data_IF_465085012570
#
_entry.id   IF_465085012570
#
_cell.length_a   1.000
_cell.length_b   1.000
_cell.length_c   1.000
_cell.angle_alpha   90.00
_cell.angle_beta   90.00
_cell.angle_gamma   90.00
#
_symmetry.space_group_name_H-M   'P 1'
#
loop_
_entity.id
_entity.type
_entity.pdbx_description
1 polymer ?
#
# COMPACT_ATOMS: atom_id res chain seq x y z
N UNK A 1 12.98 12.99 -6.52
CA UNK A 1 12.19 13.30 -5.73
C UNK A 1 11.01 12.43 -5.95
N UNK A 2 10.24 12.91 -7.04
CA UNK A 2 8.48 12.48 -7.20
C UNK A 2 7.97 10.67 -7.29
N UNK A 3 9.46 10.33 -7.88
CA UNK A 3 9.14 9.15 -7.73
C UNK A 3 8.98 8.01 -6.07
N UNK A 4 10.21 9.02 -5.52
CA UNK A 4 10.27 8.10 -3.80
C UNK A 4 9.25 8.66 -3.27
N UNK A 5 8.60 10.02 -3.55
CA UNK A 5 7.41 10.07 -2.65
C UNK A 5 5.98 9.33 -3.00
N UNK A 6 6.10 9.25 -4.41
CA UNK A 6 4.87 7.95 -4.74
C UNK A 6 5.56 6.71 -4.12
N UNK A 7 6.09 6.06 -3.76
CA UNK A 7 6.62 5.00 -2.95
C UNK A 7 5.65 4.94 -1.48
N UNK A 8 6.83 6.27 -1.15
CA UNK A 8 6.15 6.25 0.34
C UNK A 8 5.23 6.86 0.54
N UNK A 9 4.30 7.10 -0.86
CA UNK A 9 2.88 7.48 -0.62
C UNK A 9 1.98 6.10 -0.42
N UNK A 10 2.63 5.06 -1.25
CA UNK A 10 1.70 3.53 -1.38
C UNK A 10 2.34 3.42 0.31
N UNK A 11 3.59 3.42 0.23
CA UNK A 11 3.47 2.22 1.90
C UNK A 11 2.69 2.81 3.36
N UNK A 12 2.72 4.03 3.15
CA UNK A 12 1.76 4.91 3.88
C UNK A 12 -0.01 4.49 3.34
N UNK A 13 -0.23 4.08 2.56
CA UNK A 13 -1.73 3.78 1.89
C UNK A 13 -1.92 2.77 2.57
N UNK A 14 -0.99 1.38 2.44
CA UNK A 14 -1.04 0.53 3.12
C UNK A 14 -0.77 -0.01 4.18
N UNK A 15 -0.30 0.83 5.23
CA UNK A 15 -0.45 0.77 6.72
C UNK A 15 -1.93 0.99 7.19
N UNK A 16 -2.43 2.04 6.51
CA UNK A 16 -3.37 2.68 7.27
C UNK A 16 -4.47 1.88 6.86
N UNK A 17 -4.65 1.21 5.92
CA UNK A 17 -5.32 0.03 5.50
C UNK A 17 -5.37 -1.61 6.12
N UNK A 18 -3.98 -1.54 6.12
CA UNK A 18 -3.60 -3.00 7.12
C UNK A 18 -3.87 -2.65 8.53
N UNK A 19 -3.79 -1.22 9.05
CA UNK A 19 -4.64 -0.99 10.57
C UNK A 19 -5.71 -1.15 10.60
N UNK A 20 -6.90 -1.17 9.87
CA UNK A 20 -8.53 -1.46 9.52
C UNK A 20 -8.37 -2.80 9.89
N UNK A 21 -7.57 -3.83 9.03
CA UNK A 21 -7.89 -5.02 8.26
C UNK A 21 -7.81 -6.00 9.87
N UNK A 22 -6.39 -5.48 10.26
CA UNK A 22 -5.64 -6.28 11.57
C UNK A 22 -6.34 -5.41 13.21
N UNK A 23 -7.51 -4.47 13.11
CA UNK A 23 -8.07 -3.94 13.79
C UNK A 23 -6.54 -3.32 15.32
N UNK A 24 -5.95 -3.39 14.59
CA UNK A 24 -4.51 -2.42 14.96
C UNK A 24 -4.80 -1.09 15.68
N UNK A 25 -4.90 -0.81 17.16
CA UNK A 25 -5.46 0.00 17.52
C UNK A 25 -3.91 1.37 17.99
N UNK A 26 -2.49 0.81 17.33
CA UNK A 26 -1.77 1.42 17.39
C UNK A 26 -0.69 1.49 16.73
N UNK A 27 0.14 2.17 16.54
CA UNK A 27 1.82 1.43 15.14
C UNK A 27 2.52 2.71 15.86
N UNK A 28 3.54 2.48 15.78
CA UNK A 28 4.66 3.05 16.67
C UNK A 28 4.17 4.32 17.73
N UNK A 29 4.03 3.57 18.62
CA UNK A 29 3.50 4.03 19.93
C UNK A 29 2.66 5.00 19.82
N UNK A 30 1.95 5.24 19.04
CA UNK A 30 0.50 6.39 18.53
C UNK A 30 -0.66 5.58 18.26
N UNK A 31 -1.94 6.18 18.61
CA UNK A 31 -2.84 5.91 17.79
C UNK A 31 -3.01 5.50 16.67
N UNK A 32 -3.38 4.49 15.74
CA UNK A 32 -4.08 4.23 14.27
C UNK A 32 -4.67 5.36 14.03
N UNK A 33 -5.05 5.79 12.38
CA UNK A 33 -5.87 6.92 11.98
C UNK A 33 -6.78 6.24 12.16
N UNK A 34 -7.51 5.22 11.91
CA UNK A 34 -9.26 4.40 12.28
C UNK A 34 -9.44 4.60 13.59
N UNK A 35 -8.16 4.53 14.75
CA UNK A 35 -8.73 4.37 16.16
C UNK A 35 -9.08 6.27 16.64
N UNK A 36 -8.62 7.03 15.74
CA UNK A 36 -8.21 8.49 15.76
C UNK A 36 -9.78 9.31 15.30
N UNK A 37 -10.12 9.07 13.85
CA UNK A 37 -10.96 9.44 13.55
C UNK A 37 -12.39 8.56 12.39
N UNK A 38 -12.31 7.07 13.07
CA UNK A 38 -12.80 6.33 12.69
C UNK A 38 -12.21 5.07 11.24
N UNK A 39 -12.98 4.31 11.15
CA UNK A 39 -12.78 3.78 9.86
C UNK A 39 -12.99 4.30 8.69
N UNK A 40 -14.26 4.93 8.40
CA UNK A 40 -14.73 5.20 7.16
C UNK A 40 -13.65 6.31 6.64
N UNK A 41 -12.88 7.01 7.63
CA UNK A 41 -12.14 8.30 7.27
C UNK A 41 -11.29 7.68 7.37
N UNK A 42 -10.56 7.11 7.83
CA UNK A 42 -8.94 5.97 7.58
C UNK A 42 -9.27 5.42 6.26
N UNK A 43 -10.41 4.51 5.79
CA UNK A 43 -10.45 4.11 4.63
C UNK A 43 -10.22 5.23 3.67
N UNK A 44 -10.69 6.63 3.27
CA UNK A 44 -10.83 7.69 2.73
C UNK A 44 -9.20 8.55 2.84
N UNK A 45 -8.64 8.47 3.88
CA UNK A 45 -6.72 8.89 4.02
C UNK A 45 -6.13 8.18 2.99
N UNK A 46 -6.60 6.68 3.26
CA UNK A 46 -5.54 5.52 2.97
C UNK A 46 -5.79 5.57 1.11
N UNK A 47 -6.93 5.67 0.77
CA UNK A 47 -7.55 5.96 -0.64
C UNK A 47 -6.74 7.11 -1.48
N UNK A 48 -6.77 8.76 -0.59
CA UNK A 48 -6.51 9.20 -1.02
C UNK A 48 -4.78 9.32 -0.80
N UNK A 49 -4.15 8.80 -0.52
CA UNK A 49 -2.98 8.71 -0.41
C UNK A 49 -2.33 7.62 -1.86
N UNK A 50 -2.89 6.53 -2.24
CA UNK A 50 -3.26 5.69 -3.58
C UNK A 50 -3.38 7.14 -4.33
N UNK A 51 -3.97 7.57 -4.82
CA UNK A 51 -4.48 8.84 -5.70
C UNK A 51 -3.17 9.57 -6.02
N UNK A 52 -2.31 10.06 -4.46
CA UNK A 52 -1.33 11.33 -4.73
C UNK A 52 -0.09 10.31 -4.94
N UNK A 53 0.03 8.96 -5.03
CA UNK A 53 1.16 8.71 -5.54
C UNK A 53 0.96 8.71 -6.94
N UNK A 54 0.11 7.85 -7.63
CA UNK A 54 0.13 7.76 -9.34
C UNK A 54 0.06 9.56 -9.55
N UNK A 55 0.03 10.77 -8.76
CA UNK A 55 -0.28 11.99 -9.39
C UNK A 55 1.22 12.28 -8.79
N UNK A 56 2.64 12.09 -8.11
CA UNK A 56 3.36 12.36 -7.95
C UNK A 56 4.40 11.92 -9.01
N UNK A 57 3.71 10.57 -9.65
CA UNK A 57 4.81 10.20 -10.60
C UNK A 57 4.51 10.79 -11.89
N UNK A 58 3.40 11.45 -12.01
CA UNK A 58 3.12 12.38 -12.88
C UNK A 58 3.68 13.74 -12.80
N UNK A 59 4.42 14.12 -12.04
CA UNK A 59 5.59 15.47 -11.65
C UNK A 59 6.57 14.82 -12.09
N UNK A 60 7.15 13.96 -13.04
CA UNK A 60 8.30 13.65 -13.24
C UNK A 60 8.49 13.83 -14.87
N UNK A 61 7.04 14.24 -15.56
CA UNK A 61 7.18 14.98 -16.71
C UNK A 61 7.85 16.55 -16.81
N UNK A 62 7.74 16.89 -15.14
CA UNK A 62 8.03 18.41 -15.14
C UNK A 62 9.45 18.57 -14.72
N UNK A 63 10.08 17.17 -14.37
CA UNK A 63 11.98 17.39 -14.62
C UNK A 63 12.30 16.48 -15.64
N UNK A 64 11.67 16.77 -16.79
CA UNK A 64 11.96 16.48 -18.10
C UNK A 64 12.22 15.15 -18.27
N UNK A 65 11.43 14.41 -17.46
CA UNK A 65 11.67 12.75 -17.55
C UNK A 65 10.24 12.54 -18.65
N UNK A 66 11.10 11.30 -19.94
CA UNK A 66 10.60 11.07 -20.78
C UNK A 66 9.50 10.36 -20.60
N UNK A 67 8.24 10.53 -21.65
CA UNK A 67 6.95 10.18 -21.23
C UNK A 67 6.75 8.57 -21.23
N UNK A 68 8.01 8.24 -22.02
CA UNK A 68 7.74 6.18 -21.94
C UNK A 68 8.22 5.60 -20.41
N UNK A 69 9.10 6.53 -20.08
CA UNK A 69 9.61 6.50 -18.58
C UNK A 69 8.22 6.19 -17.41
N UNK A 70 8.06 7.73 -17.92
CA UNK A 70 6.48 8.10 -16.84
C UNK A 70 5.54 7.03 -16.95
N UNK A 71 5.16 6.41 -17.89
CA UNK A 71 4.65 5.42 -18.37
C UNK A 71 4.36 4.08 -17.78
N UNK A 72 6.20 3.70 -18.01
CA UNK A 72 6.14 2.51 -17.32
C UNK A 72 6.51 2.50 -15.68
N UNK A 73 7.14 3.59 -15.36
CA UNK A 73 7.02 3.73 -14.26
C UNK A 73 5.67 3.58 -13.20
N UNK A 74 4.68 4.16 -13.94
CA UNK A 74 3.22 4.27 -13.26
C UNK A 74 2.77 2.63 -13.51
N UNK A 75 2.72 1.73 -14.71
CA UNK A 75 2.48 0.23 -14.76
C UNK A 75 3.32 -0.64 -13.96
N UNK A 76 4.85 -0.01 -13.73
CA UNK A 76 5.19 -0.69 -12.59
C UNK A 76 4.96 -0.83 -11.34
N UNK A 77 4.47 0.68 -11.01
CA UNK A 77 3.68 0.76 -9.64
C UNK A 77 2.06 0.10 -9.21
N UNK A 78 1.22 0.34 -10.38
CA UNK A 78 0.10 -0.41 -10.20
C UNK A 78 0.43 -1.88 -9.98
N UNK A 79 1.54 -2.44 -10.56
CA UNK A 79 1.27 -3.75 -11.03
C UNK A 79 2.44 -4.27 -9.43
N UNK A 80 2.93 -3.54 -8.93
CA UNK A 80 3.37 -3.95 -7.58
C UNK A 80 2.09 -3.46 -6.56
N UNK A 81 1.17 -2.59 -6.24
CA UNK A 81 -0.07 -2.50 -6.19
C UNK A 81 -0.41 -3.82 -5.98
N UNK A 82 -0.71 -4.54 -7.04
CA UNK A 82 -1.68 -5.77 -7.18
C UNK A 82 -1.10 -6.89 -6.66
N UNK A 83 0.05 -7.16 -6.80
CA UNK A 83 0.84 -7.98 -5.74
C UNK A 83 0.55 -7.73 -4.29
N UNK A 84 0.84 -6.68 -4.00
CA UNK A 84 0.52 -6.23 -2.86
C UNK A 84 -1.11 -6.40 -1.95
N UNK A 85 -1.42 -6.18 -2.79
CA UNK A 85 -2.96 -6.24 -2.71
C UNK A 85 -3.55 -8.24 -2.41
N UNK A 86 -2.40 -8.71 -3.63
CA UNK A 86 -2.76 -10.40 -3.29
C UNK A 86 -1.93 -10.58 -2.30
N UNK A 87 -0.87 -10.43 -1.88
CA UNK A 87 -0.42 -10.44 -0.31
C UNK A 87 -1.06 -10.19 0.50
N UNK A 88 -1.92 -9.47 1.17
CA UNK A 88 -2.51 -9.14 2.05
C UNK A 88 -3.84 -9.78 1.64
N UNK A 89 -4.60 -10.26 0.61
CA UNK A 89 -5.44 -10.77 0.66
C UNK A 89 -4.89 -12.53 0.96
N UNK A 90 -3.74 -12.54 1.46
CA UNK A 90 -3.45 -14.26 1.45
C UNK A 90 -3.42 -14.29 3.14
N UNK A 91 -2.84 -13.06 3.44
CA UNK A 91 -2.30 -13.05 4.82
C UNK A 91 -4.05 -13.04 5.97
N UNK A 92 -4.66 -12.26 5.19
CA UNK A 92 -5.99 -11.86 6.08
C UNK A 92 -6.83 -13.31 5.96
N UNK A 93 -6.92 -14.28 5.14
CA UNK A 93 -6.83 -15.64 4.53
C UNK A 93 -6.19 -16.82 5.09
N UNK A 94 -4.98 -16.45 5.94
CA UNK A 94 -4.57 -17.16 6.48
C UNK A 94 -4.73 -17.12 7.90
N UNK A 95 -5.32 -16.06 8.57
CA UNK A 95 -5.31 -16.04 9.74
C UNK A 95 -6.55 -16.86 10.57
N UNK A 96 -6.60 -17.34 11.56
CA UNK A 96 -6.62 -18.15 12.15
C UNK A 96 -6.63 -19.94 11.75
N UNK A 97 -5.55 -20.22 10.77
CA UNK A 97 -5.21 -21.23 10.00
C UNK A 97 -3.97 -22.36 10.55
N UNK A 98 -4.18 -23.27 10.93
CA UNK A 98 -3.32 -24.16 11.87
C UNK A 98 -2.30 -25.18 10.69
N UNK A 99 -2.99 -24.75 9.69
CA UNK A 99 -2.28 -25.96 8.00
C UNK A 99 -1.04 -24.89 7.21
N UNK A 100 -0.92 -23.63 7.29
CA UNK A 100 -0.22 -22.92 6.75
C UNK A 100 1.00 -23.47 6.34
N UNK A 101 1.43 -23.89 4.92
CA UNK A 101 2.81 -24.45 4.77
C UNK A 101 3.93 -23.34 4.67
N UNK A 102 5.27 -23.97 4.63
CA UNK A 102 6.31 -22.65 4.69
C UNK A 102 6.58 -22.18 3.07
N UNK A 103 6.17 -22.97 1.86
CA UNK A 103 5.22 -22.30 0.36
C UNK A 103 4.69 -21.50 0.58
N UNK A 104 3.57 -21.55 1.36
CA UNK A 104 2.01 -20.90 1.42
C UNK A 104 2.37 -19.39 1.92
N UNK A 105 3.26 -19.52 3.29
CA UNK A 105 3.87 -18.36 3.87
C UNK A 105 4.83 -17.60 2.85
N UNK A 106 5.60 -18.18 2.22
CA UNK A 106 6.99 -17.41 1.44
C UNK A 106 5.80 -16.87 -0.09
N UNK A 107 5.07 -17.56 -0.43
CA UNK A 107 4.19 -16.85 -1.43
C UNK A 107 3.28 -15.85 -1.22
N UNK A 108 2.99 -15.58 -0.04
CA UNK A 108 2.51 -14.57 0.57
C UNK A 108 3.54 -13.47 0.94
N UNK A 109 4.42 -13.81 1.33
CA UNK A 109 5.03 -12.40 2.04
C UNK A 109 6.08 -11.72 0.63
N UNK A 110 6.21 -12.81 -0.69
CA UNK A 110 6.87 -12.16 -1.57
C UNK A 110 6.47 -11.71 -2.46
N UNK A 111 4.97 -11.32 -2.35
CA UNK A 111 4.13 -10.51 -3.19
C UNK A 111 4.10 -9.14 -2.65
#
# INVERSE_FOLDING_TARGET
>A
MPAAASLELIHNFSLIHDDIEDASCERHHRPTVWKLWGQPQAINAGDSMFALAYLALLKLRGNGIAGTKVMRAIRVLGEACLELCEGQYLDIAYEGRGDVTTEGYLRMITK
#
